data_IF_259478701133
#
_entry.id   IF_259478701133
#
_cell.length_a   1.000
_cell.length_b   1.000
_cell.length_c   1.000
_cell.angle_alpha   90.00
_cell.angle_beta   90.00
_cell.angle_gamma   90.00
#
_symmetry.space_group_name_H-M   'P 1'
#
loop_
_entity.id
_entity.type
_entity.pdbx_description
1 polymer ?
#
# COMPACT_ATOMS: atom_id res chain seq x y z
N UNK A 1 16.25 3.52 -11.07
CA UNK A 1 14.98 3.12 -10.29
C UNK A 1 15.20 1.91 -9.27
N UNK A 2 15.11 2.42 -7.85
CA UNK A 2 15.29 1.53 -6.76
C UNK A 2 13.74 0.22 -6.79
N UNK A 3 14.21 -1.09 -6.59
CA UNK A 3 13.46 -2.25 -6.54
C UNK A 3 12.24 -1.86 -5.42
N UNK A 4 11.75 -3.28 -5.10
CA UNK A 4 10.75 -2.83 -4.27
C UNK A 4 11.58 -3.45 -2.84
N UNK A 5 12.08 -4.58 -3.01
CA UNK A 5 13.07 -4.92 -1.70
C UNK A 5 13.37 -4.30 -1.23
N UNK A 6 14.29 -3.09 -2.11
CA UNK A 6 14.71 -1.85 -1.49
C UNK A 6 14.16 -1.15 -0.69
N UNK A 7 13.45 -0.67 -1.29
CA UNK A 7 12.13 -0.30 -0.65
C UNK A 7 11.92 -0.27 0.65
N UNK A 8 11.58 -2.04 0.75
CA UNK A 8 11.27 -2.50 2.33
C UNK A 8 12.07 -2.43 3.22
N UNK A 9 13.28 -2.40 2.43
CA UNK A 9 14.18 -2.49 3.46
C UNK A 9 14.58 -0.85 4.02
N UNK A 10 14.85 0.11 3.14
CA UNK A 10 14.86 1.32 3.66
C UNK A 10 13.78 1.64 4.21
N UNK A 11 12.53 1.60 4.34
CA UNK A 11 11.68 2.14 5.18
C UNK A 11 10.88 0.68 5.78
N UNK A 12 11.57 -0.14 6.42
CA UNK A 12 11.42 -1.26 7.32
C UNK A 12 9.93 -1.88 6.84
N UNK A 13 9.49 -1.74 6.11
CA UNK A 13 7.95 -2.05 5.47
C UNK A 13 8.17 -3.83 5.80
N UNK A 14 7.24 -4.42 6.26
CA UNK A 14 6.30 -6.11 6.51
C UNK A 14 6.08 -6.10 5.28
N UNK A 15 6.04 -7.36 5.19
CA UNK A 15 6.01 -8.64 3.53
C UNK A 15 4.68 -8.29 3.27
N UNK A 16 3.74 -7.95 4.02
CA UNK A 16 2.04 -7.96 4.05
C UNK A 16 1.88 -6.29 3.99
N UNK A 17 2.28 -5.71 4.09
CA UNK A 17 2.38 -3.82 3.39
C UNK A 17 1.86 -4.20 1.92
N UNK A 18 1.14 -3.57 1.40
CA UNK A 18 1.32 -3.25 -0.18
C UNK A 18 2.12 -2.16 -0.24
N UNK A 19 2.86 -2.29 -1.72
CA UNK A 19 3.52 -1.10 -2.27
C UNK A 19 2.91 -0.63 -3.38
N UNK A 20 2.39 0.53 -3.73
CA UNK A 20 1.70 0.48 -4.72
C UNK A 20 1.85 1.98 -5.25
N UNK A 21 2.01 1.60 -6.86
CA UNK A 21 2.96 2.75 -7.92
C UNK A 21 1.32 3.90 -7.93
N UNK A 22 1.78 5.42 -7.51
CA UNK A 22 0.72 6.17 -7.52
C UNK A 22 1.06 7.31 -8.14
N UNK A 23 0.74 8.26 -9.43
CA UNK A 23 1.17 9.12 -9.99
C UNK A 23 -0.54 10.08 -9.24
N UNK A 24 -0.18 11.22 -8.48
CA UNK A 24 -0.57 12.08 -7.60
C UNK A 24 -1.29 12.56 -8.26
N UNK A 25 -1.10 13.03 -9.56
CA UNK A 25 -1.21 13.81 -10.76
C UNK A 25 -2.54 13.31 -11.49
N UNK A 26 -2.88 12.07 -11.57
CA UNK A 26 -3.70 11.25 -12.33
C UNK A 26 -4.76 11.03 -11.54
N UNK A 27 -5.82 11.56 -11.71
CA UNK A 27 -6.96 11.36 -10.32
C UNK A 27 -7.54 9.69 -10.82
N UNK A 28 -7.55 9.52 -11.61
CA UNK A 28 -7.93 7.66 -11.84
C UNK A 28 -6.79 6.97 -10.64
N UNK A 29 -5.32 7.25 -10.86
CA UNK A 29 -4.44 6.60 -10.17
C UNK A 29 -4.75 6.35 -8.86
N UNK A 30 -4.73 7.72 -8.43
CA UNK A 30 -5.30 8.36 -7.20
C UNK A 30 -6.76 7.15 -6.38
N UNK A 31 -7.76 7.30 -7.34
CA UNK A 31 -8.58 6.80 -6.96
C UNK A 31 -8.52 5.49 -6.86
N UNK A 32 -7.73 4.18 -7.54
CA UNK A 32 -7.25 3.26 -6.99
C UNK A 32 -6.63 2.68 -6.14
N UNK A 33 -5.99 3.58 -5.79
CA UNK A 33 -4.89 4.12 -4.54
C UNK A 33 -5.54 4.02 -3.39
N UNK A 34 -6.32 5.31 -3.79
CA UNK A 34 -7.02 5.15 -2.18
C UNK A 34 -7.98 4.07 -1.95
N UNK A 35 -9.06 3.34 -2.98
CA UNK A 35 -9.42 1.91 -2.97
C UNK A 35 -8.57 0.94 -2.38
N UNK A 36 -7.43 0.13 -2.62
CA UNK A 36 -6.36 -0.42 -2.46
C UNK A 36 -6.12 -0.30 -0.30
N UNK A 37 -5.83 1.15 -0.28
CA UNK A 37 -5.49 1.54 1.10
C UNK A 37 -6.74 0.93 1.74
N UNK A 38 -8.05 1.36 1.88
CA UNK A 38 -9.32 1.21 2.73
C UNK A 38 -9.54 -0.51 2.47
N UNK A 39 -9.46 -1.57 1.40
CA UNK A 39 -9.86 -2.26 1.72
C UNK A 39 -8.44 -3.43 2.53
N UNK A 40 -7.15 -2.78 2.51
CA UNK A 40 -6.13 -3.33 3.36
C UNK A 40 -6.62 -2.81 4.77
N UNK A 41 -6.96 -1.83 4.72
CA UNK A 41 -7.20 -1.51 6.41
C UNK A 41 -8.65 -2.46 6.90
N UNK A 42 -9.34 -2.50 6.22
CA UNK A 42 -10.63 -3.04 6.55
C UNK A 42 -10.07 -4.53 6.88
N UNK A 43 -9.32 -5.09 5.69
CA UNK A 43 -8.54 -6.48 6.10
C UNK A 43 -7.92 -6.48 7.17
N UNK A 44 -6.85 -5.91 8.02
CA UNK A 44 -5.83 -5.74 8.67
C UNK A 44 -6.66 -5.27 10.12
N UNK A 45 -8.05 -4.21 10.02
CA UNK A 45 -8.70 -4.12 11.34
C UNK A 45 -9.47 -5.61 11.56
N UNK A 46 -10.12 -6.38 10.82
CA UNK A 46 -10.62 -7.34 11.12
C UNK A 46 -10.14 -8.51 11.55
N UNK A 47 -8.46 -8.34 10.83
CA UNK A 47 -7.51 -9.30 11.79
C UNK A 47 -6.88 -8.96 12.93
N UNK A 48 -6.97 -7.83 13.32
CA UNK A 48 -6.96 -7.23 15.19
C UNK A 48 -7.98 -7.46 15.99
N UNK A 49 -9.51 -7.25 15.38
CA UNK A 49 -10.44 -7.80 16.06
C UNK A 49 -10.59 -9.03 16.15
N UNK A 50 -9.98 -10.18 16.06
CA UNK A 50 -10.17 -11.40 16.10
C UNK A 50 -8.67 -11.70 16.96
#
# INVERSE_FOLDING_TARGET
THGEDELREALTLSPQVPIVRTDARDRESVKSTLITLVEHALTSHVSALR
#
